data_IF_477359567572
#
_entry.id   IF_477359567572
#
_cell.length_a   1.000
_cell.length_b   1.000
_cell.length_c   1.000
_cell.angle_alpha   90.00
_cell.angle_beta   90.00
_cell.angle_gamma   90.00
#
_symmetry.space_group_name_H-M   'P 1'
#
loop_
_entity.id
_entity.type
_entity.pdbx_description
1 polymer ?
#
# COMPACT_ATOMS: atom_id res chain seq x y z
N UNK A 1 13.49 10.90 -20.61
CA UNK A 1 12.68 11.92 -19.37
C UNK A 1 13.31 11.38 -17.74
N UNK A 2 13.54 12.32 -17.23
CA UNK A 2 14.29 12.88 -15.97
C UNK A 2 12.67 13.04 -14.85
N UNK A 3 12.78 12.57 -13.64
CA UNK A 3 11.92 13.17 -12.54
C UNK A 3 12.20 14.54 -12.50
N UNK A 4 11.47 15.29 -12.00
CA UNK A 4 11.52 16.94 -12.16
C UNK A 4 10.96 17.72 -10.76
N UNK A 5 11.90 18.30 -10.13
CA UNK A 5 11.59 18.67 -9.10
C UNK A 5 10.13 19.25 -8.68
N UNK A 6 9.42 19.96 -10.07
CA UNK A 6 8.13 20.63 -9.99
C UNK A 6 7.48 20.40 -11.62
N UNK A 7 6.15 20.25 -11.48
CA UNK A 7 5.33 20.27 -12.52
C UNK A 7 5.49 21.08 -13.98
N UNK A 8 6.24 22.33 -13.56
CA UNK A 8 6.40 23.43 -14.03
C UNK A 8 7.63 23.48 -14.36
N UNK A 9 8.97 22.55 -14.18
CA UNK A 9 10.08 22.76 -14.44
C UNK A 9 10.47 23.16 -15.94
N UNK A 10 9.56 22.39 -17.12
CA UNK A 10 9.92 22.83 -18.11
C UNK A 10 8.33 23.58 -18.70
N UNK A 11 8.29 24.73 -19.36
CA UNK A 11 7.03 24.73 -19.88
C UNK A 11 6.47 24.66 -20.98
N UNK A 12 4.86 25.46 -21.26
CA UNK A 12 4.52 24.52 -22.41
C UNK A 12 5.30 24.74 -23.56
N UNK A 13 5.74 25.72 -23.87
CA UNK A 13 6.79 26.56 -25.15
C UNK A 13 8.26 25.30 -24.94
N UNK A 14 8.66 24.36 -23.93
CA UNK A 14 9.94 23.64 -24.08
C UNK A 14 10.76 24.60 -23.65
N UNK A 15 10.85 25.83 -22.59
CA UNK A 15 11.73 26.27 -21.59
C UNK A 15 11.89 25.99 -20.48
N UNK A 16 12.87 26.35 -19.99
CA UNK A 16 13.14 25.70 -18.73
C UNK A 16 12.72 26.82 -17.52
N UNK A 17 12.00 26.55 -16.40
CA UNK A 17 11.43 27.77 -15.77
C UNK A 17 12.47 28.39 -15.10
N UNK A 18 12.55 29.81 -15.37
CA UNK A 18 13.50 30.48 -14.88
C UNK A 18 13.98 31.31 -12.99
N UNK A 19 12.88 30.28 -12.28
CA UNK A 19 13.15 29.60 -10.58
C UNK A 19 14.40 29.27 -10.57
N UNK A 20 14.78 29.51 -9.29
CA UNK A 20 16.47 29.00 -8.53
C UNK A 20 15.64 27.58 -8.11
N UNK A 21 14.93 27.19 -7.88
CA UNK A 21 14.67 26.25 -7.02
C UNK A 21 13.80 25.25 -8.32
N UNK A 22 14.84 24.55 -9.02
CA UNK A 22 14.20 24.13 -10.01
C UNK A 22 15.22 22.73 -10.80
N UNK A 23 15.36 21.68 -9.93
CA UNK A 23 16.13 20.86 -10.64
C UNK A 23 14.97 19.93 -11.84
N UNK A 24 15.80 19.21 -12.87
CA UNK A 24 14.96 18.42 -13.67
C UNK A 24 15.45 17.21 -13.84
N UNK A 25 16.26 16.76 -12.98
CA UNK A 25 16.94 15.38 -12.42
C UNK A 25 16.58 15.30 -10.51
N UNK A 26 15.73 15.48 -10.04
CA UNK A 26 15.26 15.35 -8.51
C UNK A 26 15.16 14.19 -7.78
N UNK A 27 16.05 13.44 -6.98
CA UNK A 27 15.91 12.60 -6.49
C UNK A 27 14.58 12.00 -5.70
N UNK A 28 13.98 13.27 -5.31
CA UNK A 28 13.10 13.10 -3.82
C UNK A 28 11.93 12.42 -4.27
N UNK A 29 11.21 12.16 -5.58
CA UNK A 29 10.08 12.00 -6.34
C UNK A 29 10.62 10.07 -6.63
N UNK A 30 11.70 10.06 -7.33
CA UNK A 30 12.59 8.64 -7.11
C UNK A 30 12.83 7.98 -5.86
N UNK A 31 12.52 8.35 -4.70
CA UNK A 31 12.43 7.27 -3.51
C UNK A 31 11.20 6.64 -3.26
N UNK A 32 10.22 7.06 -4.10
CA UNK A 32 8.93 6.09 -4.02
C UNK A 32 9.41 4.48 -4.99
N UNK A 33 10.88 4.59 -5.38
CA UNK A 33 11.05 3.25 -6.17
C UNK A 33 12.18 2.26 -4.97
N UNK A 34 12.40 2.64 -4.00
CA UNK A 34 12.81 1.96 -2.25
C UNK A 34 11.38 1.23 -1.95
N UNK A 35 10.10 1.89 -1.85
CA UNK A 35 9.32 1.74 -1.23
C UNK A 35 8.89 0.17 -1.94
N UNK A 36 8.54 0.43 -3.23
CA UNK A 36 8.24 -0.87 -4.21
C UNK A 36 9.34 -1.68 -4.00
N UNK A 37 10.46 -2.03 -4.05
CA UNK A 37 11.09 -2.82 -4.16
C UNK A 37 11.24 -3.22 -2.55
N UNK A 38 11.20 -2.55 -1.32
CA UNK A 38 11.45 -3.07 0.12
C UNK A 38 10.11 -3.71 0.99
N UNK A 39 9.53 -3.06 0.30
CA UNK A 39 8.07 -3.75 1.16
C UNK A 39 6.68 -3.91 0.03
N UNK A 40 6.04 -2.97 -1.15
CA UNK A 40 5.75 -3.81 -2.14
C UNK A 40 6.04 -5.10 -2.49
N UNK A 41 7.17 -5.09 -3.09
CA UNK A 41 7.87 -6.50 -3.11
C UNK A 41 8.24 -6.91 -2.19
N UNK A 42 8.94 -6.01 -1.10
CA UNK A 42 9.56 -7.05 0.02
C UNK A 42 11.13 -7.20 0.42
N UNK A 43 11.38 -7.00 -0.93
CA UNK A 43 13.37 -7.26 -0.98
C UNK A 43 14.17 -6.37 0.03
N UNK A 44 14.84 -6.69 0.47
CA UNK A 44 15.66 -6.59 1.34
C UNK A 44 17.06 -7.15 1.58
N UNK A 45 18.21 -6.34 1.71
CA UNK A 45 19.29 -7.07 2.22
C UNK A 45 19.19 -7.13 3.39
N UNK A 46 19.75 -8.66 4.04
CA UNK A 46 20.37 -8.99 5.84
C UNK A 46 21.39 -9.07 6.02
N UNK A 47 22.41 -9.01 4.66
CA UNK A 47 24.10 -9.07 4.84
C UNK A 47 24.45 -8.55 3.55
N UNK A 48 25.79 -7.90 3.40
CA UNK A 48 26.41 -7.75 2.21
C UNK A 48 26.26 -7.86 0.49
N UNK A 49 25.77 -7.47 0.22
CA UNK A 49 25.98 -7.82 -1.21
C UNK A 49 24.37 -8.55 -1.38
N UNK A 50 23.71 -8.42 -0.43
CA UNK A 50 22.31 -9.30 -0.81
C UNK A 50 22.71 -11.18 -0.48
N UNK A 51 23.61 -11.25 0.11
CA UNK A 51 24.15 -13.02 0.20
C UNK A 51 23.25 -13.56 1.18
N UNK A 52 22.63 -12.69 2.09
CA UNK A 52 21.51 -12.95 2.69
C UNK A 52 20.36 -11.92 2.78
N UNK A 53 19.25 -11.93 2.74
CA UNK A 53 17.96 -11.28 2.43
C UNK A 53 16.67 -11.69 3.25
N UNK A 54 15.82 -10.52 3.23
CA UNK A 54 14.75 -10.92 3.70
C UNK A 54 13.68 -10.92 2.32
N UNK A 55 12.55 -11.72 2.64
CA UNK A 55 11.58 -11.16 1.28
C UNK A 55 10.25 -11.33 2.52
N UNK A 56 9.48 -10.11 2.22
CA UNK A 56 8.56 -9.74 3.26
C UNK A 56 7.39 -8.85 2.68
N UNK A 57 6.63 -9.55 1.12
CA UNK A 57 5.85 -8.61 0.60
C UNK A 57 5.03 -8.25 1.12
N UNK A 58 4.35 -7.24 0.64
CA UNK A 58 2.59 -6.27 1.47
C UNK A 58 1.92 -6.15 -0.16
N UNK A 59 1.15 -7.56 -0.01
CA UNK A 59 0.21 -7.91 -1.08
C UNK A 59 -1.13 -6.17 -0.52
N UNK A 60 -1.44 -5.27 -1.76
CA UNK A 60 -2.35 -4.73 -1.57
C UNK A 60 -3.37 -4.39 -2.95
N UNK A 61 -4.52 -4.26 -2.09
CA UNK A 61 -6.04 -4.58 -3.43
C UNK A 61 -5.44 -4.03 -4.66
N UNK A 62 -5.06 -1.74 -4.38
CA UNK A 62 -5.04 -1.70 -5.38
C UNK A 62 -4.08 -1.85 -6.21
N UNK A 63 -2.80 -1.94 -6.07
CA UNK A 63 -1.94 -2.78 -6.76
C UNK A 63 -2.41 -4.08 -7.61
N UNK A 64 -2.79 -5.09 -6.90
CA UNK A 64 -3.80 -6.65 -7.32
C UNK A 64 -2.67 -7.71 -7.31
N UNK A 65 -1.95 -7.15 -8.54
CA UNK A 65 -0.32 -7.64 -8.00
C UNK A 65 0.67 -6.95 -8.34
N UNK A 66 2.17 -7.96 -8.37
CA UNK A 66 3.22 -7.39 -8.17
C UNK A 66 4.00 -8.10 -9.11
N UNK A 67 4.90 -7.67 -9.92
CA UNK A 67 6.09 -8.53 -10.43
C UNK A 67 7.12 -7.65 -10.11
N UNK A 68 8.10 -8.39 -9.19
CA UNK A 68 9.93 -7.42 -8.98
C UNK A 68 10.83 -8.70 -8.95
N UNK A 69 11.62 -8.13 -10.04
CA UNK A 69 12.90 -8.83 -10.52
C UNK A 69 14.10 -7.95 -9.59
N UNK A 70 15.03 -8.14 -9.13
CA UNK A 70 15.84 -6.93 -8.28
C UNK A 70 17.36 -7.96 -8.35
N UNK A 71 18.40 -7.42 -9.62
CA UNK A 71 19.29 -7.53 -9.88
C UNK A 71 20.43 -7.31 -9.09
N UNK A 72 20.81 -8.21 -7.97
CA UNK A 72 21.85 -7.80 -6.85
C UNK A 72 23.08 -8.59 -6.92
N UNK A 73 24.19 -7.94 -6.40
CA UNK A 73 25.60 -8.43 -6.33
C UNK A 73 25.54 -9.92 -6.37
N UNK A 74 24.78 -10.58 -5.52
CA UNK A 74 25.03 -12.08 -4.98
C UNK A 74 23.67 -12.81 -6.79
N UNK A 75 23.28 -12.40 -7.25
CA UNK A 75 22.22 -12.51 -8.23
C UNK A 75 21.02 -12.38 -7.96
N UNK A 76 20.12 -12.88 -9.30
CA UNK A 76 18.88 -12.31 -9.23
C UNK A 76 17.61 -12.65 -8.00
N UNK A 77 17.04 -11.95 -7.24
CA UNK A 77 15.89 -12.28 -6.43
C UNK A 77 14.73 -11.82 -7.66
N UNK A 78 14.02 -13.00 -7.40
CA UNK A 78 12.23 -12.37 -7.56
C UNK A 78 11.54 -12.41 -6.72
N UNK A 79 10.18 -11.64 -6.58
CA UNK A 79 9.67 -11.33 -5.20
C UNK A 79 8.02 -10.88 -6.18
N UNK A 80 7.04 -12.20 -7.01
CA UNK A 80 5.85 -11.81 -7.30
C UNK A 80 4.80 -12.25 -6.43
N UNK A 81 3.73 -11.59 -6.32
CA UNK A 81 2.48 -11.86 -5.70
C UNK A 81 1.25 -11.43 -6.55
N UNK A 82 0.18 -11.98 -6.18
CA UNK A 82 -1.56 -11.74 -6.60
C UNK A 82 -2.32 -11.91 -5.85
N UNK A 83 -3.56 -11.26 -5.82
CA UNK A 83 -4.37 -11.15 -5.27
C UNK A 83 -5.43 -12.08 -5.78
N UNK A 84 -5.88 -12.88 -5.76
CA UNK A 84 -6.96 -13.81 -6.63
C UNK A 84 -8.36 -13.14 -6.02
N UNK A 85 -9.48 -13.72 -7.36
CA UNK A 85 -10.76 -13.20 -7.15
C UNK A 85 -11.67 -13.76 -6.07
N UNK A 86 -10.88 -14.91 -5.57
CA UNK A 86 -11.44 -15.19 -3.77
C UNK A 86 -10.95 -14.52 -2.55
N UNK A 87 -9.95 -13.86 -3.11
CA UNK A 87 -9.25 -13.13 -1.92
C UNK A 87 -7.47 -14.22 -1.20
N UNK A 88 -7.47 -15.42 -2.34
CA UNK A 88 -6.57 -15.63 -1.93
C UNK A 88 -5.05 -15.42 -2.45
N UNK A 89 -4.15 -15.83 -2.16
CA UNK A 89 -3.14 -15.00 -2.23
C UNK A 89 -1.75 -15.88 -2.83
N UNK A 90 -1.34 -15.27 -3.88
CA UNK A 90 -0.21 -16.51 -4.92
C UNK A 90 0.88 -15.60 -4.67
N UNK A 91 2.27 -16.67 -4.38
CA UNK A 91 3.12 -15.74 -4.52
C UNK A 91 4.36 -16.60 -4.79
N UNK A 92 5.30 -15.76 -5.87
CA UNK A 92 6.68 -16.45 -6.47
C UNK A 92 7.81 -16.20 -5.96
N UNK A 93 8.69 -16.77 -5.31
CA UNK A 93 9.60 -16.06 -4.95
C UNK A 93 10.49 -17.06 -5.50
N UNK A 94 12.00 -16.24 -5.98
CA UNK A 94 13.52 -17.02 -6.77
C UNK A 94 14.26 -16.34 -5.67
N UNK A 95 15.62 -16.98 -5.28
CA UNK A 95 16.61 -17.02 -4.60
C UNK A 95 17.48 -17.31 -5.53
N UNK A 96 18.72 -16.68 -5.63
CA UNK A 96 19.63 -17.16 -6.34
C UNK A 96 20.70 -18.06 -5.83
N UNK A 97 21.63 -18.32 -6.50
CA UNK A 97 22.93 -19.23 -6.02
C UNK A 97 23.27 -18.90 -5.34
N UNK A 98 24.03 -19.91 -4.23
CA UNK A 98 24.80 -19.51 -2.81
C UNK A 98 24.10 -18.59 -1.94
N UNK A 99 22.55 -18.10 -2.20
CA UNK A 99 22.50 -17.31 -1.24
C UNK A 99 21.17 -18.09 -0.60
N UNK A 100 20.76 -17.08 0.70
CA UNK A 100 19.26 -17.43 1.64
C UNK A 100 18.62 -16.75 1.57
N UNK A 101 17.36 -16.58 1.58
CA UNK A 101 16.54 -15.59 2.57
C UNK A 101 15.66 -16.27 3.57
N UNK A 102 15.25 -15.21 4.49
CA UNK A 102 14.21 -14.79 5.73
C UNK A 102 12.51 -15.08 5.10
N UNK A 103 11.56 -15.54 4.57
CA UNK A 103 10.76 -15.28 3.45
C UNK A 103 9.45 -15.57 4.99
N UNK A 104 9.20 -14.01 4.66
CA UNK A 104 7.72 -13.56 6.02
C UNK A 104 6.78 -13.19 4.90
N UNK A 105 5.46 -14.42 4.67
CA UNK A 105 4.74 -13.97 3.60
C UNK A 105 3.30 -14.02 4.57
N UNK A 106 1.97 -13.36 4.35
CA UNK A 106 1.03 -12.60 5.22
C UNK A 106 0.45 -13.72 5.77
N UNK A 107 0.18 -13.80 7.22
CA UNK A 107 0.06 -14.80 8.04
C UNK A 107 0.86 -16.05 8.44
N UNK A 108 1.57 -16.27 7.96
CA UNK A 108 2.35 -17.87 7.87
C UNK A 108 4.03 -17.47 8.91
N UNK A 109 4.28 -18.35 9.56
CA UNK A 109 5.60 -18.14 10.29
C UNK A 109 6.92 -18.48 9.51
N UNK A 110 7.76 -17.22 9.35
CA UNK A 110 9.19 -16.80 9.06
C UNK A 110 9.77 -18.25 8.42
N UNK A 111 10.33 -18.29 7.15
CA UNK A 111 11.25 -19.59 7.08
C UNK A 111 12.30 -19.18 6.11
N UNK A 112 13.06 -19.60 6.53
CA UNK A 112 14.70 -19.79 5.40
C UNK A 112 14.48 -20.27 4.62
N UNK A 113 14.97 -19.88 3.44
CA UNK A 113 15.37 -21.09 2.47
C UNK A 113 16.32 -20.39 1.33
N UNK A 114 16.92 -21.97 0.98
CA UNK A 114 18.04 -21.45 0.57
C UNK A 114 17.91 -21.00 -1.41
N UNK A 115 19.02 -21.06 -2.31
CA UNK A 115 18.81 -20.93 -3.47
C UNK A 115 17.53 -21.84 -4.21
N UNK A 116 16.93 -21.46 -5.08
CA UNK A 116 15.55 -22.09 -5.84
C UNK A 116 14.34 -21.06 -5.91
N UNK A 117 13.09 -22.07 -6.41
CA UNK A 117 12.35 -21.53 -6.80
C UNK A 117 10.86 -22.05 -5.87
N UNK A 118 10.25 -21.12 -5.87
CA UNK A 118 9.30 -21.31 -4.77
C UNK A 118 8.03 -20.98 -4.81
N UNK A 119 6.73 -21.53 -4.64
CA UNK A 119 5.41 -21.21 -5.11
C UNK A 119 4.56 -21.40 -3.99
N UNK A 120 4.23 -20.24 -3.59
CA UNK A 120 2.71 -20.49 -2.52
C UNK A 120 1.66 -20.06 -2.88
N UNK A 121 0.78 -20.61 -2.17
CA UNK A 121 -0.66 -20.39 -1.90
C UNK A 121 -1.40 -20.34 -0.81
N UNK A 122 -1.89 -19.01 -0.16
CA UNK A 122 -2.48 -18.68 0.84
C UNK A 122 -4.08 -18.42 1.13
N UNK A 123 -4.51 -18.88 1.61
CA UNK A 123 -6.15 -18.65 2.19
C UNK A 123 -5.68 -17.77 3.62
N UNK A 124 -5.70 -16.17 3.28
CA UNK A 124 -5.75 -15.73 4.48
C UNK A 124 -7.11 -15.25 5.18
N UNK A 125 -6.73 -14.72 6.39
CA UNK A 125 -7.71 -14.83 7.45
C UNK A 125 -8.39 -13.28 6.63
N UNK A 126 -7.94 -12.43 6.99
CA UNK A 126 -7.65 -11.00 6.33
C UNK A 126 -8.74 -11.06 5.61
N UNK A 127 -9.01 -10.19 4.97
CA UNK A 127 -9.90 -9.77 3.34
C UNK A 127 -9.09 -9.02 2.70
N UNK A 128 -8.21 -9.59 1.69
CA UNK A 128 -7.47 -9.14 1.01
C UNK A 128 -8.14 -8.17 0.05
N UNK A 129 -9.16 -8.51 -0.32
CA UNK A 129 -10.36 -7.60 -1.33
C UNK A 129 -11.07 -6.63 -0.74
N UNK A 130 -10.92 -6.11 0.54
CA UNK A 130 -11.34 -4.92 0.96
C UNK A 130 -10.47 -4.08 0.66
N UNK A 131 -11.36 -2.97 -0.09
CA UNK A 131 -10.81 -2.03 -0.52
C UNK A 131 -10.65 -0.45 0.43
N UNK A 132 -11.19 -0.54 1.50
CA UNK A 132 -11.25 -0.02 2.44
C UNK A 132 -11.34 -0.46 4.10
N UNK A 133 -10.42 0.40 5.24
CA UNK A 133 -10.11 -0.07 6.74
C UNK A 133 -10.86 1.21 7.41
N UNK A 134 -10.64 1.09 8.53
CA UNK A 134 -10.95 2.32 9.71
C UNK A 134 -9.89 2.98 9.57
N UNK A 135 -8.53 2.98 8.90
CA UNK A 135 -7.91 3.98 8.42
C UNK A 135 -7.84 4.50 7.49
N UNK A 136 -8.40 4.08 6.50
CA UNK A 136 -8.84 4.83 4.88
C UNK A 136 -9.32 6.40 5.20
N UNK A 137 -8.40 7.02 4.80
CA UNK A 137 -8.37 8.92 4.51
C UNK A 137 -9.76 8.88 4.04
N UNK A 138 -10.50 10.16 4.86
CA UNK A 138 -11.81 10.58 4.60
C UNK A 138 -11.93 11.11 2.75
N UNK A 139 -10.85 11.33 2.40
CA UNK A 139 -10.89 11.91 1.16
C UNK A 139 -10.85 10.56 0.41
N UNK A 140 -10.65 9.66 0.72
CA UNK A 140 -10.76 8.39 -0.10
C UNK A 140 -12.02 8.18 -0.15
N UNK A 141 -12.77 7.78 1.04
CA UNK A 141 -14.48 7.61 1.39
C UNK A 141 -15.35 8.19 1.15
N UNK A 142 -14.77 9.48 1.29
CA UNK A 142 -16.17 10.38 0.72
C UNK A 142 -15.64 10.42 -0.94
N UNK A 143 -15.01 10.35 -1.30
CA UNK A 143 -14.99 10.09 -3.26
C UNK A 143 -15.85 9.09 -3.77
N UNK A 144 -15.79 8.14 -2.80
CA UNK A 144 -16.19 6.71 -3.28
C UNK A 144 -18.09 6.42 -2.71
N UNK A 145 -19.04 6.71 -3.73
CA UNK A 145 -20.39 6.96 -3.44
C UNK A 145 -20.75 5.22 -2.24
N UNK A 146 -20.12 4.44 -2.89
CA UNK A 146 -20.47 3.10 -1.57
C UNK A 146 -20.31 3.33 -0.49
N UNK A 147 -18.82 3.79 -0.04
CA UNK A 147 -18.63 4.31 1.31
C UNK A 147 -19.45 5.41 2.01
N UNK A 148 -20.17 6.87 0.86
CA UNK A 148 -20.75 7.60 1.15
C UNK A 148 -22.07 7.30 1.69
N UNK A 149 -22.40 6.35 1.15
CA UNK A 149 -23.83 5.45 1.58
C UNK A 149 -23.91 4.36 2.97
N UNK A 150 -22.26 3.88 2.98
CA UNK A 150 -22.48 3.09 4.18
C UNK A 150 -22.14 4.42 5.13
N UNK A 151 -21.34 5.50 4.96
CA UNK A 151 -20.86 6.99 6.39
C UNK A 151 -22.19 7.28 6.28
N UNK A 152 -23.36 7.55 5.51
CA UNK A 152 -24.54 8.42 5.67
C UNK A 152 -25.62 7.27 6.67
N UNK A 153 -25.74 6.05 6.58
CA UNK A 153 -25.93 5.28 7.16
C UNK A 153 -25.77 5.14 8.63
N UNK A 154 -24.52 5.38 9.32
CA UNK A 154 -24.19 5.16 10.17
C UNK A 154 -23.33 6.12 11.36
N UNK A 155 -22.73 7.13 10.50
CA UNK A 155 -21.72 7.93 10.65
C UNK A 155 -22.28 9.25 10.11
N UNK A 156 -23.76 9.87 10.04
CA UNK A 156 -23.70 10.84 8.77
C UNK A 156 -23.22 12.34 9.16
N UNK A 157 -23.01 12.34 10.72
CA UNK A 157 -22.25 13.43 10.88
C UNK A 157 -20.95 13.58 10.28
N UNK A 158 -20.22 12.49 9.83
CA UNK A 158 -18.93 12.58 8.55
C UNK A 158 -18.90 12.73 7.59
N UNK A 159 -20.07 12.70 6.92
CA UNK A 159 -20.11 13.34 5.63
C UNK A 159 -21.00 14.76 5.19
N UNK A 160 -21.46 15.26 6.57
CA UNK A 160 -22.14 16.18 6.41
C UNK A 160 -21.18 17.36 7.48
N UNK A 161 -20.40 17.31 8.04
CA UNK A 161 -19.67 17.72 8.87
C UNK A 161 -18.00 18.33 8.55
N UNK A 162 -17.69 17.15 7.72
CA UNK A 162 -16.68 17.37 7.38
C UNK A 162 -16.21 18.30 6.12
N UNK A 163 -15.27 19.48 6.52
CA UNK A 163 -15.19 20.38 5.26
C UNK A 163 -14.09 19.89 4.31
N UNK A 164 -14.73 19.76 3.08
CA UNK A 164 -14.13 18.94 2.20
C UNK A 164 -12.46 19.80 1.19
N UNK A 165 -12.78 21.12 1.70
CA UNK A 165 -11.60 22.40 1.54
C UNK A 165 -10.77 22.19 2.70
N UNK A 166 -10.94 21.60 3.67
CA UNK A 166 -9.82 21.68 4.64
C UNK A 166 -8.72 20.20 4.32
N UNK A 167 -7.74 20.22 4.34
CA UNK A 167 -6.83 18.65 3.64
C UNK A 167 -6.23 18.33 5.31
N UNK A 168 -6.37 19.05 6.53
CA UNK A 168 -6.60 18.34 7.58
C UNK A 168 -7.50 17.59 8.17
N UNK A 169 -9.00 17.92 8.06
CA UNK A 169 -10.17 17.26 8.18
C UNK A 169 -9.95 16.02 7.05
N UNK A 170 -10.03 16.51 5.70
CA UNK A 170 -10.24 15.12 4.50
C UNK A 170 -8.71 13.92 4.82
N UNK A 171 -7.19 14.27 6.06
CA UNK A 171 -6.62 13.46 6.06
C UNK A 171 -7.30 12.42 6.96
N UNK A 172 -8.08 12.91 8.13
CA UNK A 172 -8.97 12.49 8.79
C UNK A 172 -9.40 10.92 8.65
N UNK A 173 -9.20 9.97 9.44
CA UNK A 173 -10.22 8.57 9.36
C UNK A 173 -11.05 8.17 10.18
N UNK A 174 -11.91 6.93 10.05
CA UNK A 174 -13.08 6.54 11.10
C UNK A 174 -12.01 5.73 12.37
N UNK A 175 -10.70 5.59 12.56
CA UNK A 175 -10.64 5.32 13.64
C UNK A 175 -9.93 6.48 14.23
N UNK A 176 -9.74 7.89 13.80
CA UNK A 176 -9.37 8.64 14.69
C UNK A 176 -10.58 9.16 15.54
N UNK A 177 -11.76 9.37 14.46
CA UNK A 177 -13.32 9.73 14.91
C UNK A 177 -13.49 8.95 16.42
N UNK A 178 -13.26 7.58 16.06
CA UNK A 178 -13.91 6.50 17.10
C UNK A 178 -12.91 6.52 18.20
N UNK A 179 -11.63 7.10 18.34
CA UNK A 179 -11.21 6.95 19.53
C UNK A 179 -11.95 8.35 19.86
N UNK A 180 -11.91 9.54 19.54
CA UNK A 180 -11.83 10.69 19.95
C UNK A 180 -13.61 10.42 20.61
N UNK A 181 -14.09 10.13 20.03
CA UNK A 181 -15.29 9.47 20.94
C UNK A 181 -15.41 8.55 22.11
N UNK A 182 -14.34 7.26 22.05
CA UNK A 182 -14.12 7.05 23.19
C UNK A 182 -13.32 7.56 24.49
N UNK A 183 -12.62 8.76 23.77
CA UNK A 183 -12.28 9.45 24.94
C UNK A 183 -12.86 10.08 25.68
N UNK A 184 -14.26 10.56 24.71
CA UNK A 184 -15.67 12.06 25.83
C UNK A 184 -16.66 10.28 26.11
N UNK A 185 -16.19 9.16 26.22
CA UNK A 185 -16.87 8.22 26.95
C UNK A 185 -17.90 8.59 25.94
N UNK A 186 -19.03 8.57 24.69
CA UNK A 186 -19.58 8.59 23.96
C UNK A 186 -19.64 7.03 23.47
N UNK A 187 -20.84 6.70 22.81
CA UNK A 187 -21.03 5.01 21.80
C UNK A 187 -19.95 5.33 20.81
N UNK A 188 -19.56 3.96 20.37
CA UNK A 188 -18.66 3.95 19.46
C UNK A 188 -19.63 3.34 18.62
N UNK A 189 -20.52 2.28 19.07
CA UNK A 189 -20.64 1.46 17.92
C UNK A 189 -21.15 1.52 16.71
N UNK A 190 -21.52 2.48 16.73
CA UNK A 190 -21.98 3.37 15.14
C UNK A 190 -20.69 3.50 14.23
N UNK A 191 -19.90 3.91 15.10
CA UNK A 191 -17.57 3.83 14.37
C UNK A 191 -17.82 2.31 13.77
N UNK A 192 -17.68 1.11 14.86
CA UNK A 192 -17.61 0.21 14.85
C UNK A 192 -18.58 -0.58 13.74
N UNK A 193 -19.78 0.25 13.36
CA UNK A 193 -20.72 -0.87 12.30
C UNK A 193 -20.40 0.00 10.98
N UNK A 194 -20.14 0.90 10.94
CA UNK A 194 -19.32 1.51 10.22
C UNK A 194 -17.96 1.20 9.15
N UNK A 195 -17.26 0.95 9.84
CA UNK A 195 -16.05 0.10 9.92
C UNK A 195 -16.10 -0.91 9.06
N UNK A 196 -16.67 -2.17 9.70
CA UNK A 196 -17.02 -3.00 9.78
C UNK A 196 -17.51 -3.31 8.19
N UNK A 197 -18.94 -2.75 8.04
CA UNK A 197 -19.38 -2.52 6.60
C UNK A 197 -18.66 -1.71 5.51
N UNK A 198 -17.93 -0.37 5.48
CA UNK A 198 -16.98 -0.27 4.25
C UNK A 198 -15.40 -1.56 4.59
N UNK A 199 -15.59 -2.17 5.27
CA UNK A 199 -14.58 -3.30 5.62
C UNK A 199 -15.20 -4.21 4.07
N UNK A 200 -16.48 -4.33 3.56
CA UNK A 200 -16.97 -5.18 2.77
C UNK A 200 -17.05 -4.33 1.29
N UNK A 201 -16.81 -3.77 1.61
CA UNK A 201 -16.28 -3.04 -0.02
C UNK A 201 -15.03 -3.59 -0.75
N UNK A 202 -15.37 -4.31 -1.51
CA UNK A 202 -14.52 -5.21 -2.66
C UNK A 202 -14.09 -3.76 -4.04
N UNK A 203 -12.97 -3.68 -4.41
CA UNK A 203 -12.64 -3.37 -5.68
C UNK A 203 -13.24 -4.23 -6.51
N UNK A 204 -13.85 -3.50 -7.34
CA UNK A 204 -15.16 -4.19 -8.89
C UNK A 204 -13.66 -4.71 -9.47
N UNK A 205 -13.99 -5.80 -10.09
CA UNK A 205 -13.09 -6.71 -10.90
C UNK A 205 -13.09 -5.40 -12.52
N UNK A 206 -12.32 -4.98 -12.98
CA UNK A 206 -12.25 -4.19 -14.13
C UNK A 206 -11.91 -4.91 -15.49
#
# INVERSE_FOLDING_TARGET
TTIWERWNSILPDGTVSGTGMNSLNHYSYGSVVEFLYRYAAGISPTAPGFRKAKIAPLPEIRLGSMECRFDSASGTYVSNWKIESDGSLCFHIEIPFDCEAEVLLPEQEPKLLHAGSYDFHIHPRRDYLALYSAFTPYERLLADRRAVDVLSRYVPEIVSGTDRNDPEAMSKCLNDSRFRAALFRMPTEQFDNAIREIGKIHAMEV
#
